data_IF_243895542617
#
_entry.id   IF_243895542617
#
_cell.length_a   1.000
_cell.length_b   1.000
_cell.length_c   1.000
_cell.angle_alpha   90.00
_cell.angle_beta   90.00
_cell.angle_gamma   90.00
#
_symmetry.space_group_name_H-M   'P 1'
#
loop_
_entity.id
_entity.type
_entity.pdbx_description
1 polymer ?
#
# COMPACT_ATOMS: atom_id res chain seq x y z
N UNK A 1 -54.49 -11.09 48.43
CA UNK A 1 -54.33 -9.82 47.70
C UNK A 1 -52.80 -9.66 47.16
N UNK A 2 -52.33 -10.31 46.10
CA UNK A 2 -51.46 -10.44 45.83
C UNK A 2 -50.99 -9.43 44.40
N UNK A 3 -50.63 -8.14 44.28
CA UNK A 3 -49.78 -6.87 43.23
C UNK A 3 -48.66 -7.33 42.98
N UNK A 4 -48.11 -7.79 42.15
CA UNK A 4 -46.66 -7.85 41.50
C UNK A 4 -46.78 -6.60 40.28
N UNK A 5 -46.20 -5.53 40.90
CA UNK A 5 -45.53 -4.59 39.61
C UNK A 5 -44.16 -5.24 38.66
N UNK A 6 -44.71 -5.09 37.56
CA UNK A 6 -43.56 -5.25 36.73
C UNK A 6 -43.11 -4.24 35.71
N UNK A 7 -42.12 -3.51 36.45
CA UNK A 7 -41.80 -2.24 35.58
C UNK A 7 -40.72 -3.20 34.56
N UNK A 8 -41.74 -2.50 32.98
CA UNK A 8 -40.89 -2.78 31.91
C UNK A 8 -39.58 -1.83 31.71
N UNK A 9 -38.46 -2.16 31.91
CA UNK A 9 -37.38 -1.33 31.35
C UNK A 9 -37.13 -1.42 29.89
N UNK A 10 -37.60 -0.17 29.41
CA UNK A 10 -37.27 0.33 27.93
C UNK A 10 -35.94 0.09 27.30
N UNK A 11 -34.87 -0.44 27.22
CA UNK A 11 -33.65 -0.19 26.90
C UNK A 11 -33.96 0.17 25.10
N UNK A 12 -33.71 1.81 25.06
CA UNK A 12 -33.27 2.39 23.80
C UNK A 12 -32.03 2.05 23.40
N UNK A 13 -31.72 0.83 22.62
CA UNK A 13 -30.49 0.49 21.63
C UNK A 13 -30.45 1.83 20.82
N UNK A 14 -29.42 2.67 21.51
CA UNK A 14 -28.97 3.66 20.19
C UNK A 14 -27.91 3.18 19.47
N UNK A 15 -28.27 2.84 18.14
CA UNK A 15 -27.36 2.27 17.18
C UNK A 15 -26.60 3.77 16.66
N UNK A 16 -25.15 3.88 17.51
CA UNK A 16 -24.30 4.71 16.89
C UNK A 16 -24.12 4.04 15.25
N UNK A 17 -24.88 5.34 14.53
CA UNK A 17 -23.98 5.45 13.07
C UNK A 17 -22.94 5.78 13.50
N UNK A 18 -21.48 5.13 13.61
CA UNK A 18 -20.25 5.45 13.18
C UNK A 18 -19.87 6.08 11.51
N UNK A 19 -20.03 7.25 11.71
CA UNK A 19 -19.79 7.97 9.93
C UNK A 19 -18.41 7.74 9.52
N UNK A 20 -18.30 7.14 8.48
CA UNK A 20 -17.17 6.13 8.26
C UNK A 20 -15.78 7.68 7.57
N UNK A 21 -15.42 7.54 8.77
CA UNK A 21 -14.45 8.98 8.88
C UNK A 21 -12.97 8.06 7.72
N UNK A 22 -12.95 9.50 6.67
CA UNK A 22 -12.14 9.52 6.09
C UNK A 22 -10.59 9.46 6.53
N UNK A 23 -9.90 7.87 6.49
CA UNK A 23 -8.78 7.84 6.92
C UNK A 23 -7.46 9.23 6.83
N UNK A 24 -7.57 9.26 5.14
CA UNK A 24 -6.69 10.50 4.73
C UNK A 24 -7.17 12.36 5.09
N UNK A 25 -7.90 12.22 6.21
CA UNK A 25 -8.47 13.94 6.63
C UNK A 25 -7.46 14.38 7.63
N UNK A 26 -6.67 15.21 6.54
CA UNK A 26 -5.92 16.06 7.31
C UNK A 26 -4.32 15.32 8.11
N UNK A 27 -4.00 14.82 6.36
CA UNK A 27 -2.97 14.04 6.52
C UNK A 27 -2.16 14.57 5.33
N UNK A 28 -0.39 14.88 5.12
CA UNK A 28 0.07 15.22 4.15
C UNK A 28 -0.06 14.28 2.94
N UNK A 29 -0.53 13.61 3.00
CA UNK A 29 -0.37 11.78 2.29
C UNK A 29 -0.61 12.18 0.78
N UNK A 30 -1.20 13.33 0.43
CA UNK A 30 -1.79 13.50 -1.04
C UNK A 30 -2.52 12.38 -1.80
N UNK A 31 -2.27 12.33 -3.00
CA UNK A 31 -2.93 11.42 -3.79
C UNK A 31 -1.89 10.35 -4.38
N UNK A 32 -2.63 8.88 -3.79
CA UNK A 32 -1.98 7.70 -4.17
C UNK A 32 -0.93 7.74 -5.49
N UNK A 33 -1.90 8.21 -6.51
CA UNK A 33 -1.43 7.96 -7.86
C UNK A 33 -0.01 8.81 -7.80
N UNK A 34 -0.18 10.24 -7.69
CA UNK A 34 0.87 10.71 -7.18
C UNK A 34 2.08 10.26 -7.00
N UNK A 35 2.39 9.38 -5.67
CA UNK A 35 2.85 8.64 -4.84
C UNK A 35 3.33 7.45 -5.60
N UNK A 36 2.93 6.43 -6.37
CA UNK A 36 2.76 5.48 -7.02
C UNK A 36 3.99 5.88 -8.36
N UNK A 37 3.65 7.21 -9.13
CA UNK A 37 4.27 7.63 -10.20
C UNK A 37 5.50 8.06 -9.44
N UNK A 38 5.43 8.52 -8.78
CA UNK A 38 7.13 8.96 -8.09
C UNK A 38 7.48 7.72 -7.93
N UNK A 39 7.37 6.57 -7.19
CA UNK A 39 7.91 5.33 -6.95
C UNK A 39 8.53 4.67 -8.46
N UNK A 40 7.57 4.90 -9.78
CA UNK A 40 8.04 4.50 -11.01
C UNK A 40 8.62 5.65 -11.67
N UNK A 41 8.80 6.96 -11.49
CA UNK A 41 10.18 7.63 -11.65
C UNK A 41 11.26 7.47 -10.96
N UNK A 42 11.12 7.00 -9.67
CA UNK A 42 12.64 6.89 -8.98
C UNK A 42 12.94 5.13 -9.78
N UNK A 43 12.41 4.26 -10.31
CA UNK A 43 12.73 2.99 -10.52
C UNK A 43 12.95 2.75 -12.06
N UNK A 44 12.63 3.77 -12.75
CA UNK A 44 12.63 3.96 -14.46
C UNK A 44 13.15 5.14 -14.74
N UNK A 45 14.04 5.08 -14.30
CA UNK A 45 15.05 6.98 -14.05
C UNK A 45 15.50 7.18 -15.73
N UNK A 46 15.79 6.47 -16.51
CA UNK A 46 16.04 6.27 -17.88
C UNK A 46 14.94 6.32 -18.64
N UNK A 47 13.15 6.43 -18.04
CA UNK A 47 11.83 6.37 -18.88
C UNK A 47 12.58 5.52 -20.38
N UNK A 48 13.10 4.20 -20.44
CA UNK A 48 13.17 3.32 -21.39
C UNK A 48 12.10 2.41 -21.16
N UNK A 49 11.09 2.52 -20.13
CA UNK A 49 9.89 1.74 -20.34
C UNK A 49 10.35 0.42 -19.52
N UNK A 50 11.24 0.22 -19.07
CA UNK A 50 11.96 -0.98 -18.21
C UNK A 50 12.21 -0.23 -16.81
N UNK A 51 12.32 -1.35 -15.77
CA UNK A 51 13.06 -1.19 -14.63
C UNK A 51 14.12 -2.25 -14.64
N UNK A 52 15.34 -1.34 -14.25
CA UNK A 52 16.12 -2.95 -14.64
C UNK A 52 16.87 -2.81 -13.08
N UNK A 53 17.81 -3.84 -13.11
CA UNK A 53 18.26 -4.01 -11.56
C UNK A 53 19.43 -2.96 -11.02
N UNK A 54 19.82 -2.27 -12.35
CA UNK A 54 20.89 -1.12 -11.72
C UNK A 54 20.22 0.15 -11.36
N UNK A 55 19.01 0.34 -12.00
CA UNK A 55 18.16 1.41 -11.41
C UNK A 55 17.65 0.63 -10.12
N UNK A 56 16.90 -0.26 -10.19
CA UNK A 56 16.59 -0.67 -8.13
C UNK A 56 17.72 -0.55 -7.36
N UNK A 57 19.34 -1.17 -7.96
CA UNK A 57 20.13 -1.03 -7.15
C UNK A 57 20.39 1.09 -6.43
N UNK A 58 20.28 1.38 -7.47
CA UNK A 58 20.91 3.11 -7.57
C UNK A 58 19.24 3.98 -6.71
N UNK A 59 18.22 3.33 -6.61
CA UNK A 59 17.00 3.95 -5.88
C UNK A 59 17.33 3.36 -4.55
N UNK A 60 17.68 1.86 -3.93
CA UNK A 60 18.00 1.40 -2.86
C UNK A 60 19.57 2.00 -1.92
N UNK A 61 20.33 2.42 -3.08
CA UNK A 61 21.54 3.28 -2.22
C UNK A 61 21.19 4.42 -1.97
N UNK A 62 20.54 5.33 -2.58
CA UNK A 62 19.97 6.70 -2.44
C UNK A 62 19.28 6.81 -1.69
N UNK A 63 18.48 6.21 -1.38
CA UNK A 63 16.70 6.51 -0.84
C UNK A 63 16.88 5.61 0.01
N UNK A 64 17.52 4.24 0.31
CA UNK A 64 16.78 3.23 1.63
C UNK A 64 17.87 3.00 2.34
N UNK A 65 19.18 2.42 1.64
CA UNK A 65 19.97 1.92 2.65
C UNK A 65 21.28 3.54 3.37
N UNK A 66 20.80 3.56 4.49
CA UNK A 66 21.16 5.17 4.95
C UNK A 66 22.48 4.88 5.62
N UNK A 67 22.75 3.91 5.86
CA UNK A 67 23.95 3.90 6.77
C UNK A 67 25.27 3.23 5.96
N UNK A 68 24.45 2.89 4.25
CA UNK A 68 25.99 2.35 3.06
C UNK A 68 25.96 1.17 3.77
N UNK A 69 25.59 0.25 4.42
CA UNK A 69 26.27 -1.44 4.51
C UNK A 69 25.94 -2.36 3.49
N UNK A 70 25.10 -1.75 2.28
CA UNK A 70 25.06 -2.43 1.32
C UNK A 70 23.58 -3.28 1.56
N UNK A 71 23.02 -3.59 2.57
CA UNK A 71 21.81 -4.09 3.37
C UNK A 71 20.43 -3.31 3.56
N UNK A 72 19.35 -3.36 2.96
CA UNK A 72 18.33 -2.89 3.32
C UNK A 72 17.68 -3.38 4.58
N UNK A 73 17.51 -2.75 5.84
CA UNK A 73 16.72 -3.48 6.55
C UNK A 73 15.23 -2.85 6.53
N UNK A 74 14.24 -3.62 7.42
CA UNK A 74 12.99 -3.02 7.23
C UNK A 74 12.54 -1.84 7.59
N UNK A 75 13.41 -1.52 9.17
CA UNK A 75 13.16 -0.16 9.31
C UNK A 75 13.04 1.19 8.17
N UNK A 76 14.63 0.97 7.38
CA UNK A 76 15.09 1.75 6.28
C UNK A 76 14.20 1.85 5.32
N UNK A 77 13.81 0.01 5.01
CA UNK A 77 12.47 0.26 3.76
C UNK A 77 11.38 1.14 4.22
N UNK A 78 10.64 1.01 5.74
CA UNK A 78 9.36 1.59 5.67
C UNK A 78 9.79 3.15 5.62
N UNK A 79 11.10 3.61 6.35
CA UNK A 79 11.08 5.28 6.34
C UNK A 79 11.33 5.68 5.10
N UNK A 80 11.96 4.68 4.18
CA UNK A 80 12.22 5.23 2.46
C UNK A 80 10.28 5.57 2.15
N UNK A 81 9.86 4.43 2.27
CA UNK A 81 8.48 4.45 1.96
C UNK A 81 7.49 5.96 2.64
N UNK A 82 7.92 5.97 3.99
CA UNK A 82 7.05 7.05 4.71
C UNK A 82 7.37 8.55 4.11
N UNK A 83 9.14 8.52 3.80
CA UNK A 83 9.22 9.59 3.43
C UNK A 83 8.16 10.47 2.31
N UNK A 84 7.78 9.40 1.12
CA UNK A 84 7.22 9.77 0.14
C UNK A 84 5.80 9.06 0.32
N UNK A 85 5.44 9.81 1.76
CA UNK A 85 4.49 9.53 2.49
C UNK A 85 3.37 8.41 2.10
N UNK A 86 3.95 7.23 1.84
CA UNK A 86 3.14 5.39 2.00
C UNK A 86 2.48 5.40 3.24
N UNK A 87 1.83 4.44 3.42
CA UNK A 87 1.70 3.97 4.84
C UNK A 87 2.61 2.88 5.36
N UNK A 88 3.42 2.74 6.52
CA UNK A 88 3.92 1.51 7.34
C UNK A 88 3.10 -0.10 7.08
N UNK A 89 1.73 0.17 6.68
CA UNK A 89 1.48 -1.07 6.43
C UNK A 89 1.56 -1.34 4.78
N UNK A 90 1.88 -0.68 4.06
CA UNK A 90 1.99 -0.62 2.36
C UNK A 90 3.61 -1.16 2.29
N UNK A 91 4.23 -0.40 3.05
CA UNK A 91 5.78 -0.57 2.87
C UNK A 91 6.01 -1.54 3.42
N UNK A 92 5.88 -2.07 5.00
CA UNK A 92 5.64 -3.54 4.85
C UNK A 92 5.47 -4.61 4.09
N UNK A 93 4.35 -4.84 3.47
CA UNK A 93 3.62 -5.23 3.33
C UNK A 93 4.45 -5.66 1.90
N UNK A 94 4.79 -4.70 1.12
CA UNK A 94 5.98 -4.41 -0.21
C UNK A 94 7.05 -5.29 -0.65
N UNK A 95 7.47 -5.07 0.96
CA UNK A 95 9.02 -5.95 1.29
C UNK A 95 8.85 -7.31 1.27
N UNK A 96 7.70 -7.90 1.91
CA UNK A 96 7.03 -9.15 1.84
C UNK A 96 7.31 -9.70 0.93
N UNK A 97 6.34 -9.05 0.10
CA UNK A 97 5.93 -9.52 -1.56
C UNK A 97 7.43 -9.85 -2.22
N UNK A 98 8.37 -9.19 -1.79
CA UNK A 98 9.65 -10.15 -2.54
C UNK A 98 10.36 -11.22 -2.11
N UNK A 99 9.40 -11.52 -1.26
CA UNK A 99 9.99 -12.93 -0.49
C UNK A 99 11.11 -12.85 -0.10
N UNK A 100 11.68 -11.82 0.81
CA UNK A 100 13.02 -11.31 1.36
C UNK A 100 12.38 -12.38 3.17
N UNK A 101 13.60 -12.91 3.38
CA UNK A 101 13.71 -12.98 5.10
C UNK A 101 13.73 -11.51 6.23
N UNK A 102 12.99 -10.89 6.37
CA UNK A 102 13.13 -9.51 7.18
C UNK A 102 13.71 -10.17 8.66
N UNK A 103 13.82 -11.03 9.13
CA UNK A 103 14.83 -11.36 10.52
C UNK A 103 16.16 -11.51 10.49
N UNK A 104 16.40 -11.59 8.66
CA UNK A 104 17.70 -11.62 8.50
C UNK A 104 18.56 -10.41 8.78
N UNK A 105 19.73 -10.16 9.17
CA UNK A 105 20.44 -9.32 9.33
C UNK A 105 20.49 -8.14 7.99
N UNK A 106 20.17 -8.85 6.85
CA UNK A 106 20.26 -7.99 5.77
C UNK A 106 19.21 -8.77 5.07
N UNK A 107 18.06 -8.32 5.00
CA UNK A 107 16.76 -8.52 4.37
C UNK A 107 16.68 -8.48 3.23
N UNK A 108 17.57 -7.33 2.57
CA UNK A 108 17.35 -6.89 1.09
C UNK A 108 18.71 -6.49 0.69
N UNK A 109 19.72 -7.25 -0.16
CA UNK A 109 20.45 -6.84 -0.40
C UNK A 109 20.56 -5.99 -1.50
N UNK A 110 21.51 -4.58 -1.96
CA UNK A 110 21.43 -3.46 -2.50
C UNK A 110 21.46 -4.09 -4.12
N UNK A 111 22.31 -5.35 -4.15
CA UNK A 111 22.64 -6.02 -5.47
C UNK A 111 21.60 -7.59 -5.66
N UNK A 112 20.66 -7.38 -4.55
CA UNK A 112 19.37 -8.78 -5.09
C UNK A 112 19.08 -8.90 -6.54
N UNK A 113 18.67 -7.34 -6.90
CA UNK A 113 18.07 -7.09 -8.41
C UNK A 113 19.25 -7.34 -9.62
N UNK A 114 20.51 -7.90 -9.24
CA UNK A 114 21.45 -7.83 -10.54
C UNK A 114 21.29 -8.40 -11.69
N UNK A 115 21.10 -7.84 -13.03
CA UNK A 115 20.35 -8.67 -14.58
C UNK A 115 18.85 -8.65 -14.22
N UNK A 116 18.35 -8.14 -13.53
CA UNK A 116 16.99 -7.98 -13.21
C UNK A 116 16.52 -7.01 -14.89
N UNK A 117 15.61 -7.17 -15.45
CA UNK A 117 14.79 -6.54 -16.07
C UNK A 117 13.50 -6.45 -16.16
N UNK A 118 12.43 -5.72 -15.64
CA UNK A 118 10.90 -5.66 -15.69
C UNK A 118 10.47 -4.62 -16.43
N UNK A 119 9.34 -5.00 -17.44
CA UNK A 119 8.73 -4.24 -18.18
C UNK A 119 8.08 -3.36 -16.76
N UNK A 120 8.08 -2.39 -17.57
CA UNK A 120 7.38 -0.99 -16.54
C UNK A 120 6.11 -1.42 -16.19
N UNK A 121 5.23 -1.85 -17.06
CA UNK A 121 3.41 -2.78 -16.80
C UNK A 121 3.78 -3.83 -16.03
N UNK A 122 4.61 -4.58 -15.73
CA UNK A 122 4.72 -6.00 -15.33
C UNK A 122 5.10 -5.40 -13.37
N UNK A 123 6.78 -4.25 -13.67
CA UNK A 123 6.72 -3.11 -12.33
C UNK A 123 5.46 -2.64 -11.57
N UNK A 124 4.84 -2.09 -12.41
CA UNK A 124 3.20 -1.08 -11.81
C UNK A 124 2.41 -2.28 -11.78
N UNK A 125 2.19 -3.04 -11.92
CA UNK A 125 1.15 -4.06 -11.70
C UNK A 125 1.71 -5.04 -10.37
N UNK A 126 3.16 -5.20 -10.42
CA UNK A 126 3.39 -5.90 -8.98
C UNK A 126 3.12 -4.56 -7.95
N UNK A 127 3.12 -3.30 -7.65
CA UNK A 127 3.16 -2.22 -6.85
C UNK A 127 1.78 -2.18 -6.30
N UNK A 128 0.85 -2.78 -7.52
CA UNK A 128 -0.85 -2.54 -7.39
C UNK A 128 -1.16 -3.95 -6.81
N UNK A 129 -0.87 -4.85 -7.26
CA UNK A 129 -0.79 -6.26 -6.49
C UNK A 129 -0.76 -6.65 -5.10
N UNK A 130 0.08 -5.94 -4.84
CA UNK A 130 1.01 -5.46 -3.27
C UNK A 130 -0.02 -5.01 -2.28
N UNK A 131 -0.59 -3.45 -2.97
CA UNK A 131 -1.73 -2.70 -2.29
C UNK A 131 -3.08 -3.43 -2.49
N UNK A 132 -3.55 -3.96 -3.46
CA UNK A 132 -4.49 -4.50 -3.24
C UNK A 132 -4.41 -5.95 -2.37
N UNK A 133 -3.47 -7.10 -2.58
CA UNK A 133 -3.60 -8.07 -1.70
C UNK A 133 -3.52 -7.61 0.39
N UNK A 134 -2.53 -6.46 0.20
CA UNK A 134 -2.59 -5.88 1.56
C UNK A 134 -4.03 -5.50 1.95
N UNK A 135 -4.89 -4.56 1.21
CA UNK A 135 -5.92 -3.97 1.67
C UNK A 135 -7.43 -4.75 1.69
N UNK A 136 -7.44 -6.03 0.74
CA UNK A 136 -8.23 -6.85 0.35
C UNK A 136 -8.17 -8.02 1.95
N UNK A 137 -6.56 -8.77 1.95
CA UNK A 137 -6.34 -9.41 3.18
C UNK A 137 -6.54 -8.91 4.83
N UNK A 138 -7.19 -7.67 4.88
CA UNK A 138 -7.89 -6.94 5.84
C UNK A 138 -8.76 -5.77 5.63
N UNK A 139 -9.52 -5.88 5.65
CA UNK A 139 -11.19 -5.10 4.99
C UNK A 139 -11.63 -3.94 6.00
N UNK A 140 -10.87 -3.60 7.17
CA UNK A 140 -10.76 -2.36 7.99
C UNK A 140 -9.81 -1.72 7.72
N UNK A 141 -8.67 -2.19 7.04
CA UNK A 141 -7.57 -1.09 6.58
C UNK A 141 -7.92 0.42 5.68
N UNK A 142 -9.62 -0.39 4.84
CA UNK A 142 -9.77 0.61 3.52
C UNK A 142 -10.44 2.03 4.97
N UNK A 143 -10.74 1.84 5.94
CA UNK A 143 -11.13 2.46 6.91
C UNK A 143 -10.11 3.23 7.31
N UNK A 144 -8.88 2.86 7.70
CA UNK A 144 -7.92 3.23 8.62
C UNK A 144 -6.68 3.29 8.34
N UNK A 145 -6.65 2.68 7.27
CA UNK A 145 -5.15 3.17 5.95
C UNK A 145 -5.38 4.09 5.01
N UNK A 146 -4.71 5.32 4.85
CA UNK A 146 -5.00 6.25 3.64
C UNK A 146 -4.48 5.82 2.23
N UNK A 147 -3.56 4.65 1.83
CA UNK A 147 -3.83 4.26 0.88
C UNK A 147 -4.48 3.23 0.59
N UNK A 148 -4.98 2.56 1.42
CA UNK A 148 -6.39 1.28 1.01
C UNK A 148 -7.41 1.57 0.39
N UNK A 149 -7.48 3.28 1.31
CA UNK A 149 -9.00 4.12 1.24
C UNK A 149 -9.27 4.61 0.33
N UNK A 150 -7.42 5.30 -0.33
CA UNK A 150 -7.39 5.79 -1.64
C UNK A 150 -7.76 4.82 -2.64
N UNK A 151 -7.12 3.58 -2.77
CA UNK A 151 -7.21 2.23 -3.49
C UNK A 151 -8.49 2.43 -3.78
N UNK A 152 -9.62 1.68 -2.87
CA UNK A 152 -10.53 2.00 -2.92
C UNK A 152 -11.75 2.82 -4.09
N UNK A 153 -11.59 4.13 -3.49
CA UNK A 153 -12.51 5.42 -3.83
C UNK A 153 -11.77 6.05 -4.73
N UNK A 154 -10.24 5.60 -5.18
CA UNK A 154 -9.69 7.02 -6.00
C UNK A 154 -9.02 6.07 -7.37
N UNK A 155 -8.22 5.23 -6.99
CA UNK A 155 -6.95 4.99 -7.71
C UNK A 155 -7.38 3.84 -9.30
N UNK A 156 -7.83 2.79 -8.38
CA UNK A 156 -8.04 2.24 -9.53
C UNK A 156 -9.64 2.30 -10.35
N UNK A 157 -10.81 3.22 -9.51
CA UNK A 157 -11.85 3.49 -9.89
C UNK A 157 -12.39 5.25 -10.51
N UNK A 158 -11.48 5.92 -10.78
CA UNK A 158 -11.81 7.65 -10.67
C UNK A 158 -9.85 8.00 -11.53
N UNK A 159 -8.88 7.06 -11.54
CA UNK A 159 -7.36 7.40 -11.88
C UNK A 159 -7.68 6.79 -13.18
N UNK A 160 -7.55 8.12 -14.21
CA UNK A 160 -7.34 7.56 -15.81
C UNK A 160 -6.24 6.69 -16.23
N UNK A 161 -5.32 6.73 -15.43
CA UNK A 161 -3.49 6.70 -15.78
C UNK A 161 -4.09 4.73 -15.09
N UNK A 162 -4.25 4.55 -14.11
CA UNK A 162 -4.32 3.31 -13.29
C UNK A 162 -5.52 2.89 -13.24
N UNK A 163 -6.34 2.66 -13.84
CA UNK A 163 -7.77 2.03 -14.20
C UNK A 163 -7.55 0.92 -15.58
N UNK A 164 -6.28 1.35 -15.99
CA UNK A 164 -6.13 0.33 -17.36
C UNK A 164 -4.98 -0.89 -16.87
N UNK A 165 -4.66 -1.03 -15.57
CA UNK A 165 -3.54 -1.81 -15.74
C UNK A 165 -4.44 -2.97 -14.86
N UNK A 166 -4.11 -4.10 -15.49
CA UNK A 166 -4.88 -5.38 -15.36
C UNK A 166 -5.07 -5.73 -13.70
N UNK A 167 -4.15 -5.03 -12.30
CA UNK A 167 -4.35 -5.18 -11.01
C UNK A 167 -5.64 -4.35 -10.94
N UNK A 168 -5.55 -3.69 -11.01
CA UNK A 168 -7.01 -2.52 -11.17
C UNK A 168 -8.54 -2.48 -12.21
N UNK A 169 -7.96 -3.30 -12.90
CA UNK A 169 -9.31 -4.45 -13.62
C UNK A 169 -9.64 -5.31 -13.00
N UNK A 170 -9.21 -6.37 -12.31
CA UNK A 170 -8.86 -7.42 -11.44
C UNK A 170 -10.02 -6.40 -10.34
N UNK A 171 -9.23 -5.85 -9.76
CA UNK A 171 -10.15 -5.22 -8.32
C UNK A 171 -11.29 -5.00 -8.09
N UNK A 172 -11.70 -4.10 -9.86
CA UNK A 172 -12.82 -3.23 -9.80
C UNK A 172 -13.78 -4.26 -10.05
N UNK A 173 -13.24 -5.31 -10.71
CA UNK A 173 -14.38 -6.68 -11.03
C UNK A 173 -14.66 -7.52 -9.63
N UNK A 174 -13.74 -7.56 -9.21
CA UNK A 174 -14.39 -8.43 -7.73
C UNK A 174 -14.85 -7.69 -6.85
N UNK A 175 -14.85 -6.11 -6.46
CA UNK A 175 -15.35 -5.63 -5.69
C UNK A 175 -16.97 -5.44 -5.97
N UNK A 176 -17.08 -5.49 -7.54
CA UNK A 176 -18.63 -5.02 -8.15
C UNK A 176 -19.33 -6.48 -8.32
N UNK A 177 -18.61 -7.39 -7.81
CA UNK A 177 -19.23 -8.81 -8.00
C UNK A 177 -19.57 -9.23 -6.12
N UNK A 178 -19.17 -8.75 -5.17
CA UNK A 178 -19.50 -9.42 -3.90
C UNK A 178 -20.58 -7.95 -3.18
#
# INVERSE_FOLDING_TARGET
>A
MYGFLVFAVCAMLSAFVQGQTNPCAGTESGRLSSRLLQNIRNNDANNDSFVTGDEIKADLVQHYDKNADGCVTLQEWVDAWASVKFSKEYATARLLDLNVNVTSPCPLSVNQFQGVSIPLVGFINANLDSLIKLCEGNQTLYNTVCDCYQLKHQLCNLDAYFQNFASCLKYVSSVLVG
#
